data_IF_862531736883
#
_entry.id   IF_862531736883
#
_cell.length_a   1.000
_cell.length_b   1.000
_cell.length_c   1.000
_cell.angle_alpha   90.00
_cell.angle_beta   90.00
_cell.angle_gamma   90.00
#
_symmetry.space_group_name_H-M   'P 1'
#
loop_
_entity.id
_entity.type
_entity.pdbx_description
1 polymer ?
#
# COMPACT_ATOMS: atom_id res chain seq x y z
N UNK A 1 2.59 18.17 -2.72
CA UNK A 1 2.62 17.47 -2.38
C UNK A 1 1.52 16.94 -1.67
N UNK A 2 1.42 17.33 -0.10
CA UNK A 2 0.52 17.46 1.07
C UNK A 2 -0.97 18.06 0.63
N UNK A 3 -1.06 18.97 0.12
CA UNK A 3 -2.19 19.65 -0.71
C UNK A 3 -3.25 18.24 -1.95
N UNK A 4 -2.74 17.50 -2.03
CA UNK A 4 -2.98 16.44 -3.44
C UNK A 4 -3.59 15.51 -2.48
N UNK A 5 -2.56 14.87 -1.37
CA UNK A 5 -2.51 13.78 -0.86
C UNK A 5 -2.43 13.30 0.19
N UNK A 6 -2.46 14.21 1.13
CA UNK A 6 -2.63 14.70 2.37
C UNK A 6 -1.25 14.14 2.95
N UNK A 7 -1.43 14.25 4.79
CA UNK A 7 -0.32 13.51 5.49
C UNK A 7 -0.34 12.14 5.27
N UNK A 8 0.37 11.20 4.86
CA UNK A 8 1.35 9.74 4.68
C UNK A 8 1.17 9.00 6.49
N UNK A 9 1.59 9.86 7.11
CA UNK A 9 1.89 9.27 8.43
C UNK A 9 0.69 9.20 9.52
N UNK A 10 -0.73 9.27 8.84
CA UNK A 10 -1.73 9.28 9.35
C UNK A 10 -2.86 8.95 8.25
N UNK A 11 -4.25 8.57 8.60
CA UNK A 11 -5.60 8.53 7.80
C UNK A 11 -5.94 9.80 8.92
N UNK A 12 -6.76 10.26 7.69
CA UNK A 12 -7.70 11.74 8.15
C UNK A 12 -8.81 11.98 7.31
N UNK A 13 -9.40 12.80 7.32
CA UNK A 13 -10.84 13.38 6.42
C UNK A 13 -10.12 13.91 4.89
N UNK A 14 -8.96 14.17 4.90
CA UNK A 14 -8.22 14.37 3.65
C UNK A 14 -9.17 13.88 2.41
N UNK A 15 -9.27 14.51 1.19
CA UNK A 15 -10.23 14.07 0.16
C UNK A 15 -9.78 12.97 -0.54
N UNK A 16 -8.22 12.74 -0.55
CA UNK A 16 -7.75 11.42 -1.17
C UNK A 16 -7.52 10.44 -0.14
N UNK A 17 -7.24 10.74 1.02
CA UNK A 17 -7.70 9.50 2.06
C UNK A 17 -9.02 8.70 1.77
N UNK A 18 -10.20 9.39 1.78
CA UNK A 18 -11.52 8.99 1.62
C UNK A 18 -11.71 8.50 0.08
N UNK A 19 -10.86 8.96 -0.74
CA UNK A 19 -10.85 8.27 -2.10
C UNK A 19 -10.19 7.03 -2.15
N UNK A 20 -9.11 6.50 -1.31
CA UNK A 20 -8.42 5.36 -0.57
C UNK A 20 -9.10 4.67 0.29
N UNK A 21 -10.17 4.68 0.86
CA UNK A 21 -11.23 4.37 1.74
C UNK A 21 -12.69 4.21 0.65
N UNK A 22 -12.37 4.33 -0.04
CA UNK A 22 -13.73 4.26 -1.36
C UNK A 22 -14.82 5.01 -1.41
N UNK A 23 -14.58 6.07 -0.34
CA UNK A 23 -15.88 6.90 0.08
C UNK A 23 -15.94 7.97 -0.78
N UNK A 24 -15.20 8.28 -1.72
CA UNK A 24 -15.49 9.57 -2.78
C UNK A 24 -14.74 8.45 -3.76
N UNK A 25 -15.53 9.15 -5.00
CA UNK A 25 -14.79 9.33 -6.41
C UNK A 25 -13.92 9.86 -6.74
N UNK A 26 -12.67 9.35 -8.03
CA UNK A 26 -12.01 10.63 -8.36
C UNK A 26 -12.44 11.74 -8.54
N UNK A 27 -13.56 11.76 -9.12
CA UNK A 27 -14.00 13.39 -9.55
C UNK A 27 -14.33 14.24 -8.46
N UNK A 28 -14.91 13.62 -7.53
CA UNK A 28 -15.84 14.73 -6.23
C UNK A 28 -14.31 14.46 -5.21
N UNK A 29 -12.79 13.21 -5.53
CA UNK A 29 -11.70 13.88 -4.67
C UNK A 29 -11.16 15.07 -5.66
N UNK A 30 -11.05 14.97 -6.82
CA UNK A 30 -10.58 16.02 -7.27
C UNK A 30 -10.96 17.42 -7.48
N UNK A 31 -12.37 17.86 -7.39
CA UNK A 31 -12.66 18.70 -7.15
C UNK A 31 -13.10 19.13 -5.57
N UNK A 32 -13.01 18.22 -4.48
CA UNK A 32 -12.65 18.87 -3.25
C UNK A 32 -11.26 19.45 -2.97
N UNK A 33 -10.26 18.91 -3.46
CA UNK A 33 -8.61 18.91 -3.64
C UNK A 33 -8.45 20.50 -4.42
N UNK A 34 -9.21 21.03 -5.34
CA UNK A 34 -9.13 21.80 -6.04
C UNK A 34 -9.83 22.93 -5.25
N UNK A 35 -11.18 23.06 -4.89
CA UNK A 35 -11.57 23.96 -3.99
C UNK A 35 -10.40 24.31 -2.83
N UNK A 36 -9.95 23.22 -1.95
CA UNK A 36 -9.33 23.77 -0.76
C UNK A 36 -7.85 24.16 -0.91
N UNK A 37 -7.38 23.88 -2.36
CA UNK A 37 -6.26 24.47 -2.72
C UNK A 37 -6.44 26.03 -3.26
N UNK A 38 -7.61 25.97 -3.78
CA UNK A 38 -7.91 27.68 -4.41
C UNK A 38 -8.05 28.65 -3.22
N UNK A 39 -8.87 27.72 -2.11
CA UNK A 39 -9.07 28.59 -0.57
C UNK A 39 -7.95 28.82 -0.14
N UNK A 40 -6.28 28.56 -0.97
CA UNK A 40 -5.15 28.78 0.24
C UNK A 40 -4.64 29.81 -1.19
N UNK A 41 -5.31 30.03 -2.00
CA UNK A 41 -5.07 30.87 -3.06
C UNK A 41 -3.58 29.77 -4.11
N UNK A 42 -3.94 28.25 -4.19
CA UNK A 42 -2.97 27.57 -5.11
C UNK A 42 -3.77 27.28 -6.09
N UNK A 43 -3.37 27.41 -7.09
CA UNK A 43 -4.11 26.25 -8.44
C UNK A 43 -3.77 25.02 -8.64
N UNK A 44 -3.97 24.05 -7.94
CA UNK A 44 -3.71 22.80 -8.22
C UNK A 44 -4.61 22.09 -8.44
N UNK A 45 -5.13 21.30 -9.90
CA UNK A 45 -5.66 20.22 -10.60
C UNK A 45 -4.88 18.62 -10.18
N UNK A 46 -5.52 17.86 -9.55
CA UNK A 46 -5.11 16.69 -9.36
C UNK A 46 -5.17 15.73 -10.73
N UNK A 47 -5.55 16.29 -12.01
CA UNK A 47 -5.48 15.31 -12.81
C UNK A 47 -4.02 15.98 -13.61
N UNK A 48 -3.89 17.14 -13.88
CA UNK A 48 -2.60 17.54 -14.04
C UNK A 48 -1.34 17.06 -13.40
N UNK A 49 -1.56 16.82 -11.36
CA UNK A 49 -0.59 15.70 -11.00
C UNK A 49 0.08 14.76 -11.76
N UNK A 50 -1.24 14.00 -12.42
CA UNK A 50 -1.20 12.88 -12.55
C UNK A 50 -0.22 12.45 -13.74
N UNK A 51 -0.60 14.09 -14.56
CA UNK A 51 0.12 13.82 -15.86
C UNK A 51 1.32 14.10 -15.54
N UNK A 52 2.09 14.54 -14.29
CA UNK A 52 3.08 15.10 -14.26
C UNK A 52 4.15 13.34 -13.64
N UNK A 53 3.12 12.60 -13.12
CA UNK A 53 3.62 11.02 -12.83
C UNK A 53 3.34 10.48 -13.52
N UNK A 54 2.98 10.52 -14.49
CA UNK A 54 2.70 9.90 -16.04
C UNK A 54 4.31 9.13 -16.18
N UNK A 55 4.72 8.13 -16.28
CA UNK A 55 5.71 7.49 -16.80
C UNK A 55 6.51 7.24 -15.75
N UNK A 56 6.54 8.38 -14.58
CA UNK A 56 7.07 7.79 -13.26
C UNK A 56 6.60 6.21 -12.35
N UNK A 57 5.37 6.05 -13.13
CA UNK A 57 5.09 4.98 -12.35
C UNK A 57 6.29 3.73 -12.02
N UNK A 58 6.42 3.35 -11.16
CA UNK A 58 7.55 2.28 -10.86
C UNK A 58 7.52 1.04 -11.46
N UNK A 59 8.32 0.50 -12.08
CA UNK A 59 8.31 -1.12 -12.54
C UNK A 59 8.14 -1.67 -11.47
N UNK A 60 7.36 -2.81 -12.25
CA UNK A 60 7.10 -4.03 -11.39
C UNK A 60 8.58 -5.06 -10.94
N UNK A 61 8.91 -4.70 -9.73
CA UNK A 61 10.22 -5.67 -9.15
C UNK A 61 10.26 -6.46 -9.34
N UNK A 62 11.05 -7.54 -10.53
CA UNK A 62 10.82 -9.17 -11.13
C UNK A 62 11.48 -9.83 -9.58
N UNK A 63 12.44 -9.66 -9.05
CA UNK A 63 13.24 -10.60 -8.13
C UNK A 63 12.23 -10.15 -6.95
N UNK A 64 11.36 -9.31 -6.02
CA UNK A 64 10.59 -9.18 -5.17
C UNK A 64 9.36 -9.96 -5.80
N UNK A 65 8.79 -10.24 -7.31
CA UNK A 65 8.02 -11.33 -7.60
C UNK A 65 8.26 -12.21 -7.58
N UNK A 66 9.53 -12.75 -7.89
CA UNK A 66 10.23 -14.18 -7.65
C UNK A 66 10.30 -14.37 -6.45
N UNK A 67 10.61 -13.82 -5.51
CA UNK A 67 10.93 -14.03 -3.91
C UNK A 67 9.23 -14.38 -3.52
N UNK A 68 8.13 -13.45 -3.33
CA UNK A 68 7.39 -13.79 -3.12
C UNK A 68 7.28 -15.27 -3.73
N UNK A 69 6.97 -15.75 -5.09
CA UNK A 69 6.56 -16.66 -5.43
C UNK A 69 7.16 -17.84 -5.03
N UNK A 70 8.51 -17.85 -4.21
CA UNK A 70 9.40 -18.99 -3.75
C UNK A 70 8.96 -19.28 -2.75
N UNK A 71 8.60 -18.07 -1.52
CA UNK A 71 7.69 -18.00 -0.36
C UNK A 71 6.83 -18.83 -0.41
N UNK A 72 5.87 -18.61 -1.17
CA UNK A 72 4.89 -19.41 -1.53
C UNK A 72 4.88 -21.12 -1.81
N UNK A 73 5.85 -21.20 -2.11
CA UNK A 73 6.68 -22.98 -2.67
C UNK A 73 7.03 -23.12 -1.34
N UNK A 74 7.57 -22.47 -0.47
CA UNK A 74 8.35 -22.97 1.03
C UNK A 74 7.17 -22.97 1.88
N UNK A 75 5.79 -22.96 1.55
CA UNK A 75 4.94 -22.61 2.57
C UNK A 75 4.64 -21.53 3.34
N UNK A 76 4.95 -20.44 2.98
CA UNK A 76 4.62 -19.15 3.92
C UNK A 76 3.47 -18.47 3.31
N UNK A 77 2.58 -18.10 4.11
CA UNK A 77 1.16 -17.19 3.92
C UNK A 77 1.77 -16.29 3.31
N UNK A 78 0.83 -15.78 1.84
CA UNK A 78 1.76 -14.07 1.55
C UNK A 78 -0.10 -13.20 1.33
N UNK A 79 0.62 -12.12 2.05
CA UNK A 79 -0.84 -10.86 1.71
C UNK A 79 -0.06 -9.68 0.77
N UNK A 80 -1.03 -9.01 0.26
CA UNK A 80 -0.83 -7.98 -0.75
C UNK A 80 -2.14 -6.88 0.48
N UNK A 81 -1.02 -5.57 0.77
CA UNK A 81 -2.22 -4.32 1.25
C UNK A 81 -1.54 -3.30 0.67
N UNK A 82 -2.98 -3.01 -0.32
CA UNK A 82 -2.51 -1.78 -0.92
C UNK A 82 -3.75 -0.68 -0.65
N UNK A 83 -2.88 0.90 -0.45
CA UNK A 83 -3.50 1.97 -0.72
C UNK A 83 -4.24 2.11 -2.24
N UNK A 84 -5.35 2.28 -2.45
CA UNK A 84 -5.20 2.72 -3.90
C UNK A 84 -6.72 3.12 -3.70
N UNK A 85 -7.25 3.99 -4.87
CA UNK A 85 -8.39 4.55 -5.20
C UNK A 85 -9.14 3.53 -6.47
N UNK A 86 -10.79 3.49 -6.15
CA UNK A 86 -11.58 2.25 -6.93
C UNK A 86 -10.88 2.74 -8.51
N UNK A 87 -11.13 3.76 -8.85
CA UNK A 87 -10.99 3.54 -10.13
C UNK A 87 -9.71 2.93 -10.80
N UNK A 88 -9.08 3.02 -10.05
CA UNK A 88 -7.54 2.30 -11.01
C UNK A 88 -7.48 0.66 -10.79
N UNK A 89 -8.75 0.10 -9.78
CA UNK A 89 -8.78 -1.31 -9.75
C UNK A 89 -8.04 -1.70 -10.83
N UNK A 90 -8.83 -1.72 -12.29
CA UNK A 90 -8.35 -2.41 -12.86
C UNK A 90 -7.63 -2.24 -13.82
N UNK A 91 -6.62 -1.39 -13.54
CA UNK A 91 -5.52 -0.81 -14.32
C UNK A 91 -4.15 -1.18 -13.36
N UNK A 92 -4.34 -1.34 -12.29
CA UNK A 92 -2.86 -1.97 -11.78
C UNK A 92 -3.33 -3.59 -11.02
N UNK A 93 -4.46 -4.56 -11.37
CA UNK A 93 -4.86 -5.72 -10.75
C UNK A 93 -3.63 -6.58 -11.98
N UNK A 94 -4.17 -6.19 -13.01
CA UNK A 94 -3.09 -7.00 -14.17
C UNK A 94 -1.99 -6.84 -14.39
N UNK A 95 -1.36 -6.15 -13.30
CA UNK A 95 0.09 -6.35 -13.64
C UNK A 95 0.93 -6.82 -13.25
N UNK A 96 0.19 -7.63 -12.41
CA UNK A 96 0.82 -8.88 -11.28
C UNK A 96 -0.11 -10.15 -10.97
N UNK A 97 0.47 -10.88 -11.19
CA UNK A 97 -0.35 -12.92 -10.93
C UNK A 97 -1.04 -12.98 -10.13
N UNK A 98 -1.66 -11.98 -9.45
CA UNK A 98 -2.48 -11.76 -7.86
C UNK A 98 -2.75 -12.78 -7.63
N UNK A 99 -3.05 -13.96 -7.97
CA UNK A 99 -3.57 -15.40 -7.58
C UNK A 99 -2.56 -16.11 -6.95
N UNK A 100 -1.53 -15.99 -7.86
CA UNK A 100 0.04 -16.81 -8.11
C UNK A 100 0.79 -16.78 -6.76
N UNK A 101 0.67 -15.27 -6.36
CA UNK A 101 1.43 -14.57 -5.83
C UNK A 101 1.12 -14.37 -4.32
N UNK A 102 -0.22 -14.55 -4.00
CA UNK A 102 -0.90 -13.65 -2.78
C UNK A 102 -2.31 -14.72 -2.05
N UNK A 103 -2.56 -14.81 -1.27
CA UNK A 103 -3.40 -15.91 -0.46
C UNK A 103 -4.44 -14.55 -0.24
N UNK A 104 -4.03 -13.71 0.35
CA UNK A 104 -5.25 -12.52 0.42
C UNK A 104 -4.82 -11.24 -0.68
N UNK A 105 -5.50 -10.38 -0.71
CA UNK A 105 -5.66 -9.28 -1.44
C UNK A 105 -6.55 -8.22 -0.73
N UNK A 106 -6.09 -7.42 0.02
CA UNK A 106 -6.16 -5.86 0.52
C UNK A 106 -6.41 -5.10 0.26
N UNK A 107 -7.08 -4.44 -1.19
CA UNK A 107 -7.54 -2.59 -1.49
C UNK A 107 -8.03 -2.00 -0.29
N UNK A 108 -7.65 -0.78 -0.47
CA UNK A 108 -7.97 -0.17 1.18
C UNK A 108 -9.55 0.18 0.45
N UNK A 109 -9.49 0.84 -1.10
CA UNK A 109 -10.55 1.30 -1.56
C UNK A 109 -12.01 0.25 -1.13
N UNK A 110 -11.38 -0.87 -1.37
CA UNK A 110 -12.78 -2.44 -0.84
C UNK A 110 -13.52 -2.45 0.11
N UNK A 111 -12.31 -2.23 1.73
CA UNK A 111 -12.37 -2.46 2.41
C UNK A 111 -12.66 -1.47 3.81
N UNK A 112 -12.54 0.15 3.36
CA UNK A 112 -13.30 0.90 3.88
C UNK A 112 -12.02 1.39 4.97
N UNK A 113 -10.74 0.87 4.78
CA UNK A 113 -9.75 1.04 5.46
C UNK A 113 -8.12 1.26 4.91
N UNK A 114 -7.34 2.29 5.12
CA UNK A 114 -6.17 2.28 4.45
C UNK A 114 -4.39 2.48 5.71
N UNK A 115 -3.88 2.02 5.52
CA UNK A 115 -2.69 2.12 5.76
C UNK A 115 -2.45 4.07 6.15
N UNK A 116 -1.70 3.97 7.33
CA UNK A 116 -1.11 3.18 8.56
C UNK A 116 -2.49 2.81 9.43
N UNK A 117 -3.65 2.91 8.85
CA UNK A 117 -4.86 2.50 10.21
C UNK A 117 -4.47 1.11 10.65
N UNK A 118 -3.98 0.96 12.04
CA UNK A 118 -4.09 -0.59 12.34
C UNK A 118 -5.25 -1.40 11.75
N UNK A 119 -6.25 -1.36 11.51
CA UNK A 119 -7.33 -2.29 11.28
C UNK A 119 -6.90 -3.10 9.88
N UNK A 120 -6.33 -2.50 8.78
CA UNK A 120 -5.89 -3.00 7.58
C UNK A 120 -4.80 -4.00 7.66
N UNK A 121 -4.14 -3.77 8.94
CA UNK A 121 -3.04 -5.10 8.99
C UNK A 121 -3.89 -6.20 9.88
N UNK A 122 -4.20 -5.68 10.47
CA UNK A 122 -5.16 -6.85 11.50
C UNK A 122 -6.60 -7.97 10.41
N UNK A 123 -7.02 -7.16 9.71
CA UNK A 123 -8.25 -7.55 8.58
C UNK A 123 -7.08 -8.75 7.39
N UNK A 124 -5.77 -8.29 6.78
CA UNK A 124 -4.62 -9.35 6.23
C UNK A 124 -4.67 -10.32 7.16
N UNK A 125 -4.24 -10.36 8.41
CA UNK A 125 -3.72 -11.39 9.38
C UNK A 125 -5.10 -12.06 9.63
N UNK A 126 -6.07 -11.93 10.18
CA UNK A 126 -7.21 -12.46 10.29
C UNK A 126 -7.37 -13.62 9.16
N UNK A 127 -7.67 -12.60 7.68
CA UNK A 127 -8.11 -13.41 6.60
C UNK A 127 -6.93 -14.35 6.23
N UNK A 128 -5.48 -14.03 6.55
CA UNK A 128 -4.28 -15.45 6.33
C UNK A 128 -4.81 -16.29 7.42
N UNK A 129 -5.80 -16.76 8.38
CA UNK A 129 -6.43 -17.85 9.41
C UNK A 129 -5.94 -17.07 10.69
N UNK A 130 -5.87 -15.98 11.09
CA UNK A 130 -5.86 -15.28 12.51
C UNK A 130 -4.03 -15.71 12.84
N UNK A 131 -3.20 -15.34 11.83
CA UNK A 131 -1.49 -15.36 11.88
C UNK A 131 -1.07 -14.17 13.16
N UNK A 132 -0.82 -14.96 14.08
CA UNK A 132 0.03 -13.90 15.10
C UNK A 132 0.96 -12.17 14.58
N UNK A 133 0.42 -11.60 14.80
CA UNK A 133 1.74 -10.50 14.47
C UNK A 133 3.15 -10.33 14.04
N UNK A 134 3.67 -10.73 15.70
CA UNK A 134 4.72 -11.21 15.79
C UNK A 134 5.51 -12.82 14.84
N UNK A 135 4.51 -13.18 14.20
CA UNK A 135 5.07 -14.32 13.31
C UNK A 135 4.44 -14.35 11.74
N UNK A 136 4.64 -12.52 11.36
CA UNK A 136 4.76 -11.75 10.10
C UNK A 136 5.74 -10.86 9.95
N UNK A 137 6.52 -10.74 8.63
CA UNK A 137 6.69 -9.86 8.09
C UNK A 137 5.78 -9.21 7.01
N UNK A 138 6.04 -7.47 7.30
CA UNK A 138 5.67 -6.64 6.80
C UNK A 138 6.76 -5.72 5.76
N UNK A 139 6.93 -5.76 4.49
CA UNK A 139 7.32 -5.33 3.87
C UNK A 139 6.45 -3.63 3.04
N UNK A 140 6.87 -2.22 3.13
CA UNK A 140 6.43 -1.42 2.33
C UNK A 140 7.81 0.07 1.99
N UNK A 141 7.45 0.96 1.28
CA UNK A 141 8.30 1.63 0.81
C UNK A 141 8.03 2.69 1.85
N UNK A 142 7.27 3.17 2.18
CA UNK A 142 6.62 4.29 3.13
C UNK A 142 6.92 3.95 4.68
N UNK A 143 8.21 5.19 5.65
CA UNK A 143 8.42 4.22 7.10
C UNK A 143 7.24 4.05 7.82
N UNK A 144 6.14 5.28 7.62
CA UNK A 144 5.09 5.26 8.86
C UNK A 144 4.02 4.06 8.28
N UNK A 145 4.07 3.32 7.09
CA UNK A 145 3.30 2.04 7.37
C UNK A 145 4.11 0.73 7.91
N UNK A 146 5.56 1.13 7.92
CA UNK A 146 6.57 0.30 8.47
C UNK A 146 6.05 0.28 10.11
N UNK A 147 5.98 1.45 10.74
CA UNK A 147 6.05 1.51 12.15
C UNK A 147 4.73 1.50 12.81
N UNK A 148 3.57 1.23 12.29
CA UNK A 148 2.09 1.11 12.02
C UNK A 148 2.50 -0.43 12.59
N UNK A 149 2.91 -1.37 11.68
CA UNK A 149 2.69 -2.47 11.77
C UNK A 149 4.13 -3.06 12.36
N UNK A 150 5.05 -2.53 12.81
CA UNK A 150 5.66 -2.63 14.06
C UNK A 150 4.64 -2.48 15.29
N UNK A 151 3.82 -1.66 15.57
CA UNK A 151 3.01 -1.58 16.82
C UNK A 151 2.19 -2.34 17.25
N UNK A 152 1.59 -3.04 16.17
CA UNK A 152 1.05 -4.42 16.28
C UNK A 152 2.32 -5.62 16.83
N UNK A 153 3.17 -5.54 16.81
CA UNK A 153 4.67 -6.63 17.01
C UNK A 153 4.87 -7.12 15.43
N UNK A 154 4.49 -6.55 14.21
CA UNK A 154 4.90 -7.56 13.18
C UNK A 154 6.19 -7.03 12.81
N UNK A 155 7.29 -8.21 12.09
CA UNK A 155 8.80 -7.84 12.19
C UNK A 155 8.56 -6.10 10.44
N UNK A 156 8.84 -4.76 10.65
CA UNK A 156 8.70 -4.13 9.23
C UNK A 156 10.01 -4.48 8.73
N UNK A 157 10.26 -4.36 7.43
CA UNK A 157 10.95 -4.27 6.34
C UNK A 157 10.91 -2.85 5.69
N UNK A 158 11.67 -1.89 5.66
CA UNK A 158 11.46 -1.09 4.39
C UNK A 158 12.04 -0.95 2.84
N UNK A 159 11.45 -0.78 2.54
CA UNK A 159 11.79 -0.90 0.84
C UNK A 159 12.06 0.22 0.39
N UNK A 160 13.22 0.78 0.03
CA UNK A 160 14.53 1.46 -0.46
C UNK A 160 14.45 1.31 -1.77
N UNK A 161 15.25 2.21 -2.45
CA UNK A 161 15.45 2.31 -4.00
C UNK A 161 16.00 1.11 -3.84
N UNK A 162 17.33 0.40 -3.09
CA UNK A 162 17.85 -0.63 -3.43
C UNK A 162 17.13 -2.01 -3.06
N UNK A 163 16.42 -2.04 -3.64
CA UNK A 163 15.12 -3.07 -2.91
C UNK A 163 15.65 -4.48 -2.51
N UNK A 164 16.75 -4.86 -2.78
CA UNK A 164 17.94 -5.88 -2.82
C UNK A 164 18.16 -6.15 -1.15
N UNK A 165 18.29 -4.70 -0.43
CA UNK A 165 18.44 -4.90 0.69
C UNK A 165 17.51 -5.60 1.60
N UNK A 166 15.99 -5.23 1.14
CA UNK A 166 14.92 -5.70 1.60
C UNK A 166 14.61 -7.01 1.54
N UNK A 167 15.16 -7.38 0.68
CA UNK A 167 15.36 -9.39 0.07
C UNK A 167 16.31 -9.61 0.80
N UNK A 168 17.19 -9.35 1.50
CA UNK A 168 18.12 -9.91 2.06
C UNK A 168 17.73 -9.10 3.80
N UNK A 169 17.14 -8.77 4.31
CA UNK A 169 16.69 -8.44 5.59
C UNK A 169 15.36 -9.65 5.88
N UNK A 170 14.48 -9.51 4.52
CA UNK A 170 13.38 -10.77 4.83
C UNK A 170 13.98 -11.98 5.10
N UNK A 171 15.03 -12.55 4.21
CA UNK A 171 15.43 -13.90 4.33
C UNK A 171 16.23 -13.82 5.32
N UNK A 172 17.04 -13.01 5.97
CA UNK A 172 17.63 -12.79 7.69
C UNK A 172 16.33 -13.44 8.62
N UNK A 173 15.49 -12.36 8.65
CA UNK A 173 14.09 -12.89 9.43
C UNK A 173 13.91 -14.02 9.68
N UNK A 174 13.42 -14.40 8.20
CA UNK A 174 13.16 -16.12 8.28
C UNK A 174 13.69 -17.14 8.43
N UNK A 175 15.12 -16.39 8.91
CA UNK A 175 15.99 -18.02 8.74
C UNK A 175 16.69 -18.58 7.72
N UNK A 176 17.29 -20.10 7.60
CA UNK A 176 17.52 -20.69 6.40
C UNK A 176 16.37 -21.67 6.55
N UNK A 177 16.34 -21.67 5.22
CA UNK A 177 15.22 -22.76 4.80
C UNK A 177 15.02 -24.24 4.98
#
# INVERSE_FOLDING_TARGET
MAHVFGPYDRDTDHPWHRAERGELDIQATRDAILAAALAEGLDIDLFDVFGMMAGSGGEVRADMVERTRRLRVEGYRTALITNNVAEFRDFWRPLLPLDELFDVVIDSSEVGMRKPDPRIFELALTQMGGIDPTRSVFLDDYPGNITAAEALGMHGVLVEAAYDDAIRQLDAILGPA
#
